data_IF_498267471083
#
_entry.id   IF_498267471083
#
_cell.length_a   1.000
_cell.length_b   1.000
_cell.length_c   1.000
_cell.angle_alpha   90.00
_cell.angle_beta   90.00
_cell.angle_gamma   90.00
#
_symmetry.space_group_name_H-M   'P 1'
#
loop_
_entity.id
_entity.type
_entity.pdbx_description
1 polymer ?
#
# COMPACT_ATOMS: atom_id res chain seq x y z
N UNK A 1 1.67 7.99 26.67
CA UNK A 1 2.50 7.20 27.70
C UNK A 1 1.84 8.53 28.78
N UNK A 2 2.69 8.36 30.39
CA UNK A 2 2.16 9.56 30.78
C UNK A 2 3.06 10.48 30.81
N UNK A 3 2.62 11.11 31.76
CA UNK A 3 3.34 12.73 31.62
C UNK A 3 5.05 12.39 32.26
N UNK A 4 4.67 11.80 33.27
CA UNK A 4 6.53 11.49 33.60
C UNK A 4 7.10 10.43 32.63
N UNK A 5 6.89 9.66 31.66
CA UNK A 5 7.61 9.13 30.92
C UNK A 5 7.84 10.60 29.50
N UNK A 6 7.12 11.66 29.41
CA UNK A 6 7.38 12.30 28.26
C UNK A 6 8.56 13.80 29.28
N UNK A 7 8.85 13.51 30.43
CA UNK A 7 9.31 14.32 31.08
C UNK A 7 10.54 13.55 31.03
N UNK A 8 11.02 12.15 30.67
CA UNK A 8 12.15 11.15 30.48
C UNK A 8 12.27 11.42 29.49
N UNK A 9 11.33 11.22 28.34
CA UNK A 9 11.98 11.93 26.93
C UNK A 9 12.52 13.25 26.67
N UNK A 10 12.36 14.41 27.28
CA UNK A 10 12.72 15.72 27.54
C UNK A 10 13.81 15.74 28.09
N UNK A 11 14.22 14.87 29.29
CA UNK A 11 15.41 15.18 30.12
C UNK A 11 16.39 14.32 29.06
N UNK A 12 16.01 13.11 28.11
CA UNK A 12 16.99 12.56 27.02
C UNK A 12 17.32 13.85 25.82
N UNK A 13 16.64 14.30 25.23
CA UNK A 13 16.56 15.28 24.21
C UNK A 13 17.63 16.45 24.75
N UNK A 14 17.40 16.83 25.93
CA UNK A 14 18.05 17.56 26.46
C UNK A 14 19.74 17.47 26.74
N UNK A 15 19.80 16.08 26.72
CA UNK A 15 21.48 15.57 26.76
C UNK A 15 21.96 16.07 25.25
N UNK A 16 21.34 16.22 24.19
CA UNK A 16 22.12 16.58 22.84
C UNK A 16 21.19 18.07 22.31
N UNK A 17 20.69 18.32 22.86
CA UNK A 17 20.08 20.02 22.37
C UNK A 17 20.02 21.38 23.63
N UNK A 18 20.55 20.89 24.71
CA UNK A 18 20.47 21.67 26.34
C UNK A 18 19.49 22.05 26.20
N UNK A 19 18.38 22.07 26.20
CA UNK A 19 16.98 22.44 26.69
C UNK A 19 16.81 22.51 27.97
N UNK A 20 15.86 23.26 28.75
CA UNK A 20 15.64 23.23 29.80
C UNK A 20 14.25 23.15 29.73
N UNK A 21 13.69 22.12 29.64
CA UNK A 21 12.02 21.55 30.47
C UNK A 21 11.83 21.81 31.54
N UNK A 22 10.63 22.79 31.92
CA UNK A 22 9.56 22.73 33.12
C UNK A 22 8.61 22.26 33.18
N UNK A 23 7.85 21.77 34.01
CA UNK A 23 6.43 21.74 33.66
C UNK A 23 5.35 21.61 32.73
N UNK A 24 5.19 23.25 31.88
CA UNK A 24 4.62 23.67 31.41
C UNK A 24 4.95 23.04 30.23
N UNK A 25 6.04 22.94 29.72
CA UNK A 25 6.54 22.34 28.86
C UNK A 25 6.52 21.05 28.78
N UNK A 26 6.61 20.11 29.61
CA UNK A 26 6.41 18.78 29.41
C UNK A 26 4.53 18.49 29.82
N UNK A 27 3.97 19.24 29.63
CA UNK A 27 2.58 18.98 29.89
C UNK A 27 2.07 19.03 28.41
N UNK A 28 2.52 20.67 27.92
CA UNK A 28 2.67 21.39 26.43
C UNK A 28 3.41 19.78 25.54
N UNK A 29 4.39 19.26 25.72
CA UNK A 29 4.39 17.94 25.18
C UNK A 29 3.70 16.88 24.99
N UNK A 30 3.20 16.58 26.71
CA UNK A 30 2.49 15.34 26.66
C UNK A 30 0.92 15.16 25.66
N UNK A 31 0.43 16.62 26.07
CA UNK A 31 -0.59 16.84 24.86
C UNK A 31 -0.45 16.41 23.54
N UNK A 32 0.62 16.10 22.80
CA UNK A 32 0.70 16.17 21.62
C UNK A 32 1.16 14.71 21.22
N UNK A 33 2.48 13.91 22.55
CA UNK A 33 2.62 12.59 21.71
C UNK A 33 2.49 11.75 23.31
N UNK A 34 1.23 12.53 23.82
CA UNK A 34 1.18 11.38 25.02
C UNK A 34 -0.19 9.75 24.70
N UNK A 35 -0.50 9.89 23.73
CA UNK A 35 -1.30 8.93 22.92
C UNK A 35 0.14 8.18 22.35
N UNK A 36 1.35 8.37 22.10
CA UNK A 36 2.74 7.39 21.84
C UNK A 36 3.08 6.46 22.81
N UNK A 37 3.44 5.06 22.41
CA UNK A 37 3.92 4.22 23.45
C UNK A 37 5.57 4.83 23.90
N UNK A 38 6.02 4.99 24.79
CA UNK A 38 6.88 5.24 25.87
C UNK A 38 8.22 4.65 24.88
N UNK A 39 8.44 2.94 24.55
CA UNK A 39 9.13 2.51 24.05
C UNK A 39 9.45 2.73 22.44
N UNK A 40 8.25 3.35 21.62
CA UNK A 40 8.29 3.33 20.70
C UNK A 40 9.06 5.30 20.49
N UNK A 41 8.65 5.90 21.53
CA UNK A 41 8.79 7.36 21.11
C UNK A 41 10.20 7.83 21.99
N UNK A 42 10.96 7.07 22.86
CA UNK A 42 12.32 7.02 23.13
C UNK A 42 13.28 6.18 21.95
N UNK A 43 12.80 5.21 21.48
CA UNK A 43 13.69 4.48 20.07
C UNK A 43 13.56 6.01 19.53
N UNK A 44 12.21 6.81 19.12
CA UNK A 44 12.51 7.69 17.94
C UNK A 44 13.24 8.96 18.12
N UNK A 45 13.36 9.00 19.57
CA UNK A 45 14.44 10.15 20.03
C UNK A 45 15.87 9.45 19.58
N UNK A 46 15.97 8.47 20.29
CA UNK A 46 18.02 7.85 19.50
C UNK A 46 18.09 8.32 18.28
N UNK A 47 16.71 7.77 17.34
CA UNK A 47 17.23 7.70 15.43
C UNK A 47 17.57 9.07 15.46
N UNK A 48 16.76 9.83 16.09
CA UNK A 48 16.88 11.60 15.45
C UNK A 48 18.15 11.51 15.70
N UNK A 49 18.65 11.54 16.94
CA UNK A 49 19.94 12.44 17.43
C UNK A 49 20.76 11.62 16.86
N UNK A 50 20.79 10.21 16.07
CA UNK A 50 22.22 9.91 15.15
C UNK A 50 22.48 9.88 14.18
N UNK A 51 20.61 10.60 13.36
CA UNK A 51 20.62 10.01 12.13
C UNK A 51 21.01 12.00 11.67
N UNK A 52 20.37 12.91 12.71
CA UNK A 52 20.24 14.60 12.49
C UNK A 52 20.56 15.29 14.02
N UNK A 53 21.26 16.43 13.10
CA UNK A 53 22.13 17.72 14.21
C UNK A 53 20.66 18.73 14.29
N UNK A 54 19.78 18.03 14.53
CA UNK A 54 18.94 19.27 14.30
C UNK A 54 17.97 19.05 16.00
N UNK A 55 17.72 20.48 16.31
CA UNK A 55 17.02 20.32 17.37
C UNK A 55 15.86 19.73 17.44
N UNK A 56 15.55 18.39 18.58
CA UNK A 56 13.94 18.02 18.38
C UNK A 56 13.05 18.14 18.40
N UNK A 57 11.63 18.19 18.02
CA UNK A 57 10.86 18.71 17.94
C UNK A 57 9.59 17.36 18.03
N UNK A 58 8.77 17.99 18.81
CA UNK A 58 7.52 16.90 18.84
C UNK A 58 7.06 16.13 17.28
N UNK A 59 6.89 16.68 16.23
CA UNK A 59 6.49 16.22 15.32
C UNK A 59 7.46 15.37 14.99
N UNK A 60 8.95 15.23 15.27
CA UNK A 60 9.81 13.99 14.75
C UNK A 60 9.81 13.32 15.67
N UNK A 61 9.47 13.11 16.85
CA UNK A 61 8.97 11.86 17.59
C UNK A 61 7.61 10.89 16.91
N UNK A 62 6.77 12.09 16.54
CA UNK A 62 5.57 11.52 16.06
C UNK A 62 6.15 10.72 14.46
N UNK A 63 6.99 11.53 13.83
CA UNK A 63 6.95 10.65 12.55
C UNK A 63 8.39 9.73 12.70
N UNK A 64 8.84 9.72 13.63
CA UNK A 64 9.55 8.35 13.70
C UNK A 64 9.36 7.74 14.23
N UNK A 65 8.14 7.58 15.61
CA UNK A 65 7.02 6.64 16.27
C UNK A 65 6.34 5.84 14.61
N UNK A 66 5.96 6.75 13.56
CA UNK A 66 5.13 6.02 12.63
C UNK A 66 6.37 5.35 11.14
N UNK A 67 7.35 5.86 11.13
CA UNK A 67 8.49 4.98 10.56
C UNK A 67 8.41 3.59 11.09
N UNK A 68 8.73 3.60 12.98
CA UNK A 68 8.99 2.43 13.70
C UNK A 68 7.85 1.75 13.49
N UNK A 69 6.35 1.79 13.34
CA UNK A 69 5.39 1.05 13.65
C UNK A 69 5.24 0.07 11.81
N UNK A 70 5.56 1.42 11.12
CA UNK A 70 5.71 0.71 9.71
C UNK A 70 6.68 -0.43 9.36
N UNK A 71 7.83 -0.22 9.82
CA UNK A 71 8.43 -1.24 9.96
C UNK A 71 8.12 -2.64 10.55
N UNK A 72 7.61 -2.65 11.47
CA UNK A 72 7.01 -3.37 12.16
C UNK A 72 5.78 -4.38 11.45
N UNK A 73 5.01 -3.35 11.04
CA UNK A 73 4.26 -4.09 9.78
C UNK A 73 4.59 -4.36 8.69
N UNK A 74 5.73 -3.96 8.00
CA UNK A 74 6.45 -4.46 7.16
C UNK A 74 7.03 -5.91 7.10
N UNK A 75 7.49 -6.40 8.39
CA UNK A 75 8.61 -7.36 9.12
C UNK A 75 7.32 -8.50 9.07
N UNK A 76 6.10 -8.20 9.39
CA UNK A 76 4.38 -8.84 9.93
C UNK A 76 3.96 -9.28 8.44
N UNK A 77 4.10 -10.88 8.14
CA UNK A 77 3.23 -11.35 6.86
C UNK A 77 2.12 -10.79 7.20
N UNK A 78 1.56 -10.45 6.44
CA UNK A 78 -0.17 -9.77 6.34
C UNK A 78 -0.94 -10.73 5.36
N UNK A 79 -1.44 -11.89 5.72
CA UNK A 79 -2.46 -12.25 4.70
C UNK A 79 -2.82 -11.53 3.14
N UNK A 80 -3.09 -10.52 3.74
CA UNK A 80 -3.54 -9.52 2.49
C UNK A 80 -2.35 -8.89 1.82
N UNK A 81 -1.36 -9.46 2.13
CA UNK A 81 -0.25 -8.65 1.57
C UNK A 81 0.54 -10.15 1.16
N UNK A 82 -0.04 -11.67 1.04
CA UNK A 82 0.15 -12.77 0.89
C UNK A 82 -0.43 -13.03 -0.35
N UNK A 83 -0.67 -12.05 -1.30
CA UNK A 83 -1.35 -12.39 -2.59
C UNK A 83 -0.26 -12.78 -3.89
N UNK A 84 -0.72 -14.05 -4.96
CA UNK A 84 0.28 -14.10 -5.31
C UNK A 84 0.94 -13.05 -6.31
N UNK A 85 2.21 -12.90 -6.29
CA UNK A 85 3.01 -12.09 -7.92
C UNK A 85 2.02 -12.28 -8.85
N UNK A 86 1.89 -11.08 -9.49
CA UNK A 86 1.41 -11.54 -10.95
C UNK A 86 2.37 -12.13 -12.09
N UNK A 87 3.41 -12.26 -11.38
CA UNK A 87 4.66 -12.59 -12.03
C UNK A 87 5.00 -14.34 -11.16
N UNK A 88 4.29 -14.75 -10.79
CA UNK A 88 4.57 -16.16 -10.16
C UNK A 88 4.20 -16.88 -10.48
N UNK A 89 4.85 -17.57 -10.84
CA UNK A 89 4.38 -19.29 -11.78
C UNK A 89 3.08 -19.73 -11.35
N UNK A 90 1.79 -19.25 -11.67
CA UNK A 90 0.58 -19.72 -11.14
C UNK A 90 0.24 -21.02 -12.54
N UNK A 91 0.73 -22.48 -11.78
CA UNK A 91 0.56 -23.67 -12.10
C UNK A 91 -0.68 -24.03 -12.51
N UNK A 92 -1.62 -23.31 -12.26
CA UNK A 92 -3.21 -23.63 -12.36
C UNK A 92 -3.78 -22.25 -13.46
N UNK A 93 -2.74 -21.70 -14.31
CA UNK A 93 -3.44 -20.52 -14.79
C UNK A 93 -3.92 -21.31 -15.93
N UNK A 94 -3.29 -22.21 -16.48
CA UNK A 94 -4.13 -22.92 -17.88
C UNK A 94 -5.19 -23.88 -17.30
N UNK A 95 -5.56 -24.03 -16.56
CA UNK A 95 -6.72 -24.65 -16.16
C UNK A 95 -7.79 -23.79 -15.59
N UNK A 96 -7.55 -22.36 -15.03
CA UNK A 96 -8.20 -21.39 -14.38
C UNK A 96 -8.86 -21.41 -15.84
N UNK A 97 -7.89 -21.17 -16.76
CA UNK A 97 -8.39 -20.64 -17.90
C UNK A 97 -8.89 -21.42 -18.99
N UNK A 98 -8.71 -22.70 -18.74
CA UNK A 98 -10.05 -23.76 -19.20
C UNK A 98 -11.40 -23.60 -18.69
N UNK A 99 -11.04 -23.35 -17.46
CA UNK A 99 -12.76 -23.47 -16.48
C UNK A 99 -13.40 -21.94 -17.20
N UNK A 100 -12.61 -21.14 -17.09
CA UNK A 100 -13.55 -19.47 -17.93
C UNK A 100 -13.68 -19.47 -18.64
N UNK A 101 -12.97 -20.06 -19.87
CA UNK A 101 -13.10 -20.43 -21.44
C UNK A 101 -15.08 -21.57 -21.36
N UNK A 102 -14.77 -22.25 -20.47
CA UNK A 102 -15.78 -23.19 -20.92
C UNK A 102 -16.82 -22.21 -20.51
N UNK A 103 -16.66 -21.89 -19.46
CA UNK A 103 -18.49 -21.03 -18.46
C UNK A 103 -18.65 -19.84 -19.84
N UNK A 104 -18.03 -19.06 -20.49
CA UNK A 104 -18.10 -18.32 -21.50
C UNK A 104 -18.28 -19.02 -22.95
N UNK A 105 -17.71 -19.90 -22.92
CA UNK A 105 -18.49 -20.85 -24.32
C UNK A 105 -20.05 -21.02 -24.08
N UNK A 106 -20.77 -21.21 -23.09
CA UNK A 106 -21.83 -21.95 -22.35
C UNK A 106 -22.74 -20.84 -22.76
N UNK A 107 -22.41 -19.65 -22.53
CA UNK A 107 -23.26 -18.05 -21.83
C UNK A 107 -23.50 -17.43 -23.61
N UNK A 108 -22.03 -18.03 -24.06
CA UNK A 108 -21.86 -17.21 -25.48
C UNK A 108 -22.86 -18.14 -26.62
N UNK A 109 -22.78 -19.80 -26.38
CA UNK A 109 -23.94 -20.34 -27.08
C UNK A 109 -25.54 -20.11 -27.03
N UNK A 110 -25.65 -19.42 -25.68
CA UNK A 110 -27.45 -19.36 -25.63
C UNK A 110 -27.41 -18.11 -25.95
N UNK A 111 -26.52 -17.08 -26.43
CA UNK A 111 -26.92 -15.97 -26.50
C UNK A 111 -27.02 -16.04 -28.60
N UNK A 112 -25.78 -16.82 -29.00
CA UNK A 112 -25.57 -17.03 -30.02
C UNK A 112 -26.93 -18.20 -31.12
N UNK A 113 -27.23 -19.34 -30.15
CA UNK A 113 -29.24 -19.59 -30.77
C UNK A 113 -30.38 -18.74 -30.62
N UNK A 114 -29.98 -17.45 -29.39
CA UNK A 114 -30.82 -16.41 -29.57
C UNK A 114 -30.20 -15.39 -30.74
N UNK A 115 -29.63 -15.12 -31.01
CA UNK A 115 -29.30 -14.21 -32.26
C UNK A 115 -29.40 -15.15 -34.10
N UNK A 116 -29.28 -16.46 -33.99
CA UNK A 116 -30.02 -16.87 -35.13
C UNK A 116 -31.15 -17.58 -35.01
N UNK A 117 -32.16 -17.43 -33.87
CA UNK A 117 -33.76 -17.51 -34.26
C UNK A 117 -34.06 -16.27 -34.39
N UNK A 118 -33.20 -15.07 -34.70
CA UNK A 118 -33.88 -13.71 -34.29
C UNK A 118 -33.69 -13.44 -35.79
N UNK A 119 -32.38 -14.10 -36.85
CA UNK A 119 -32.21 -14.08 -38.03
C UNK A 119 -30.96 -13.12 -38.32
N UNK A 120 -30.35 -12.87 -37.00
CA UNK A 120 -29.18 -11.86 -36.74
C UNK A 120 -27.98 -12.79 -37.10
N UNK A 121 -27.10 -12.86 -38.08
CA UNK A 121 -26.03 -13.06 -37.90
C UNK A 121 -25.12 -13.53 -36.47
N UNK A 122 -24.59 -14.40 -36.29
CA UNK A 122 -23.33 -14.44 -35.59
C UNK A 122 -22.41 -13.42 -36.16
N UNK A 123 -21.43 -12.10 -35.39
CA UNK A 123 -20.45 -11.37 -35.58
C UNK A 123 -19.67 -12.09 -36.46
N UNK A 124 -19.43 -13.36 -37.15
CA UNK A 124 -18.43 -14.02 -37.77
C UNK A 124 -17.57 -12.16 -37.93
N UNK A 125 -16.33 -12.06 -37.77
CA UNK A 125 -14.92 -11.18 -38.37
C UNK A 125 -14.79 -10.11 -37.68
N UNK A 126 -15.30 -10.05 -36.09
CA UNK A 126 -14.27 -8.67 -35.38
C UNK A 126 -13.30 -9.04 -35.30
N UNK A 127 -12.41 -10.44 -35.62
CA UNK A 127 -10.95 -10.62 -35.86
C UNK A 127 -10.67 -10.55 -37.47
N UNK A 128 -11.68 -10.60 -38.12
CA UNK A 128 -11.70 -10.35 -39.57
C UNK A 128 -11.57 -8.88 -40.25
N UNK A 129 -12.80 -8.31 -39.74
CA UNK A 129 -12.60 -6.86 -40.04
C UNK A 129 -11.86 -5.67 -39.21
N UNK A 130 -11.36 -6.53 -38.19
CA UNK A 130 -9.76 -6.04 -37.19
C UNK A 130 -8.26 -5.95 -38.37
N UNK A 131 -8.29 -7.23 -38.78
CA UNK A 131 -7.61 -7.39 -39.80
C UNK A 131 -7.34 -6.76 -41.21
N UNK A 132 -8.85 -6.78 -41.93
CA UNK A 132 -8.99 -5.56 -42.65
C UNK A 132 -8.97 -4.33 -42.22
N UNK A 133 -9.43 -3.46 -41.20
CA UNK A 133 -9.01 -2.31 -41.04
C UNK A 133 -7.25 -2.09 -40.65
N UNK A 134 -6.29 -3.08 -39.93
CA UNK A 134 -5.37 -2.56 -40.34
C UNK A 134 -4.46 -2.93 -41.03
N UNK A 135 -4.85 -3.62 -42.35
CA UNK A 135 -5.05 -3.72 -43.54
C UNK A 135 -4.99 -2.60 -44.59
N UNK A 136 -5.87 -2.12 -44.00
CA UNK A 136 -6.53 -0.56 -45.14
C UNK A 136 -5.66 0.43 -44.51
N UNK A 137 -4.99 0.54 -43.26
CA UNK A 137 -3.78 1.56 -42.69
C UNK A 137 -2.75 1.68 -43.20
N UNK A 138 -2.35 0.86 -44.47
CA UNK A 138 -0.46 1.14 -44.24
C UNK A 138 -0.67 1.19 -46.02
N UNK A 139 -1.70 2.23 -46.74
CA UNK A 139 -1.23 2.14 -47.80
C UNK A 139 -1.76 3.76 -48.79
N UNK A 140 -1.08 4.94 -47.59
CA UNK A 140 -1.21 6.11 -48.35
C UNK A 140 0.19 6.65 -48.20
N UNK A 141 1.10 6.19 -49.54
CA UNK A 141 2.02 7.42 -49.79
C UNK A 141 1.91 7.51 -50.88
#
# INVERSE_FOLDING_TARGET
MTPEDTAKLLAAAAMFDYRKADRDDILMWHSVIGDLAYDDAIEAVRRHYAESTERMMPAHIRAGVRAIRNERAEKTPSEARALPSPFEDDADRAERGRRGSAQVHEVLAVIAKRMKDRGQGIPGDALEQLRELAASDGGEQ
#
